data_IF_423923312149
#
_entry.id   IF_423923312149
#
_cell.length_a   1.000
_cell.length_b   1.000
_cell.length_c   1.000
_cell.angle_alpha   90.00
_cell.angle_beta   90.00
_cell.angle_gamma   90.00
#
_symmetry.space_group_name_H-M   'P 1'
#
loop_
_entity.id
_entity.type
_entity.pdbx_description
1 polymer ?
#
# COMPACT_ATOMS: atom_id res chain seq x y z
N UNK A 1 5.08 17.97 35.03
CA UNK A 1 5.36 18.48 34.20
C UNK A 1 4.17 17.45 33.42
N UNK A 2 3.14 17.82 32.86
CA UNK A 2 1.83 17.35 32.34
C UNK A 2 2.50 16.34 30.91
N UNK A 3 3.50 17.16 30.33
CA UNK A 3 3.87 16.17 29.12
C UNK A 3 4.61 14.83 29.29
N UNK A 4 5.59 14.87 30.31
CA UNK A 4 5.73 13.77 30.91
C UNK A 4 5.09 12.62 31.27
N UNK A 5 4.42 13.41 32.20
CA UNK A 5 3.21 12.04 33.15
C UNK A 5 2.55 11.60 31.22
N UNK A 6 2.12 12.23 30.57
CA UNK A 6 1.06 12.07 29.33
C UNK A 6 2.34 10.91 28.46
N UNK A 7 3.70 11.20 28.16
CA UNK A 7 4.41 10.23 27.39
C UNK A 7 4.21 9.18 28.03
N UNK A 8 4.36 8.91 29.79
CA UNK A 8 4.72 7.82 30.26
C UNK A 8 3.53 6.97 29.80
N UNK A 9 2.45 7.72 30.18
CA UNK A 9 0.86 6.72 30.42
C UNK A 9 0.80 6.58 28.72
N UNK A 10 1.26 7.17 27.82
CA UNK A 10 0.96 6.08 26.60
C UNK A 10 2.31 5.84 26.10
N UNK A 11 3.43 5.27 26.67
CA UNK A 11 4.16 4.17 26.58
C UNK A 11 3.88 3.08 27.30
N UNK A 12 3.08 3.40 28.47
CA UNK A 12 2.81 2.39 29.31
C UNK A 12 1.76 1.38 28.55
N UNK A 13 0.65 2.17 27.70
CA UNK A 13 -0.14 1.70 27.10
C UNK A 13 0.02 0.64 25.99
N UNK A 14 1.78 0.96 25.25
CA UNK A 14 1.64 0.68 24.14
C UNK A 14 2.69 -0.67 24.40
N UNK A 15 3.28 -0.42 25.75
CA UNK A 15 3.89 -1.16 26.02
C UNK A 15 3.89 -2.71 26.42
N UNK A 16 2.26 -2.90 26.77
CA UNK A 16 1.32 -3.81 27.11
C UNK A 16 1.41 -4.27 25.87
N UNK A 17 1.20 -3.78 24.93
CA UNK A 17 0.54 -4.80 23.55
C UNK A 17 2.08 -5.78 23.11
N UNK A 18 1.60 -6.63 22.26
CA UNK A 18 3.33 -7.40 21.76
C UNK A 18 3.50 -6.77 20.16
N UNK A 19 3.67 -6.96 19.60
CA UNK A 19 4.49 -6.47 18.69
C UNK A 19 2.99 -6.76 17.45
N UNK A 20 2.85 -7.87 17.09
CA UNK A 20 1.68 -8.00 16.43
C UNK A 20 0.37 -7.31 16.74
N UNK A 21 0.03 -7.02 18.37
CA UNK A 21 -1.05 -6.16 18.43
C UNK A 21 -0.81 -4.86 18.29
N UNK A 22 0.34 -4.47 18.35
CA UNK A 22 0.82 -2.59 17.80
C UNK A 22 0.94 -2.75 16.53
N UNK A 23 1.26 -4.29 15.31
CA UNK A 23 0.63 -3.81 14.16
C UNK A 23 -0.83 -3.66 13.60
N UNK A 24 -1.47 -4.37 14.28
CA UNK A 24 -2.90 -4.48 14.02
C UNK A 24 -3.44 -3.26 14.59
N UNK A 25 -3.05 -2.91 15.51
CA UNK A 25 -4.01 -1.19 16.10
C UNK A 25 -3.13 -0.19 15.15
N UNK A 26 -2.17 -0.03 14.73
CA UNK A 26 -1.79 0.97 13.50
C UNK A 26 -2.53 0.53 12.41
N UNK A 27 -2.43 -0.44 11.76
CA UNK A 27 -3.62 -0.35 10.39
C UNK A 27 -5.22 -0.34 11.15
N UNK A 28 -5.40 -0.54 12.03
CA UNK A 28 -7.02 0.12 12.71
C UNK A 28 -7.16 1.38 12.47
N UNK A 29 -6.04 1.87 12.82
CA UNK A 29 -5.88 3.69 12.98
C UNK A 29 -5.88 4.18 11.56
N UNK A 30 -4.90 3.67 10.99
CA UNK A 30 -5.35 4.09 9.49
C UNK A 30 -5.90 3.81 8.69
N UNK A 31 -6.59 2.42 8.69
CA UNK A 31 -7.96 2.15 8.03
C UNK A 31 -8.86 3.39 8.55
N UNK A 32 -9.28 3.75 9.88
CA UNK A 32 -10.67 5.23 10.28
C UNK A 32 -9.85 6.17 9.43
N UNK A 33 -8.81 6.66 9.45
CA UNK A 33 -8.17 7.65 9.14
C UNK A 33 -8.64 7.68 7.08
N UNK A 34 -8.22 6.62 6.58
CA UNK A 34 -8.20 6.12 5.02
C UNK A 34 -9.97 6.39 4.71
N UNK A 35 -10.90 5.52 5.20
CA UNK A 35 -12.22 5.11 5.29
C UNK A 35 -12.95 6.24 4.34
N UNK A 36 -13.03 7.72 5.51
CA UNK A 36 -14.14 8.85 5.11
C UNK A 36 -13.01 8.87 3.58
N UNK A 37 -12.08 8.84 3.21
CA UNK A 37 -11.51 9.41 2.31
C UNK A 37 -12.34 8.60 0.89
N UNK A 38 -12.12 6.93 1.37
CA UNK A 38 -12.87 6.14 -0.05
C UNK A 38 -14.14 6.01 0.05
N UNK A 39 -14.99 6.59 1.30
CA UNK A 39 -16.61 6.70 1.14
C UNK A 39 -17.00 8.05 0.35
N UNK A 40 -16.42 8.89 0.34
CA UNK A 40 -16.52 10.21 -0.48
C UNK A 40 -16.12 9.81 -2.09
N UNK A 41 -16.07 8.62 -2.36
CA UNK A 41 -15.71 8.40 -4.03
C UNK A 41 -14.52 8.88 -4.42
N UNK A 42 -14.07 9.48 -3.49
CA UNK A 42 -12.41 10.13 -4.31
C UNK A 42 -11.32 9.19 -3.72
N UNK A 43 -10.06 8.82 -4.59
CA UNK A 43 -9.27 8.25 -4.09
C UNK A 43 -8.32 9.30 -4.29
N UNK A 44 -7.18 9.45 -3.00
CA UNK A 44 -6.65 10.88 -3.37
C UNK A 44 -5.07 9.99 -3.21
N UNK A 45 -4.49 9.82 -4.30
CA UNK A 45 -2.99 9.72 -4.52
C UNK A 45 -2.43 10.56 -5.78
N UNK A 46 -0.99 10.51 -5.44
CA UNK A 46 -0.41 11.05 -7.03
C UNK A 46 0.68 10.34 -7.22
N UNK A 47 1.39 10.08 -8.27
CA UNK A 47 1.80 9.17 -9.22
C UNK A 47 3.52 9.46 -7.64
N UNK A 48 3.69 10.69 -7.34
CA UNK A 48 5.07 10.34 -6.80
C UNK A 48 4.68 9.75 -5.21
N UNK A 49 3.45 9.63 -5.01
CA UNK A 49 3.40 9.05 -3.63
C UNK A 49 3.52 7.50 -3.51
N UNK A 50 2.96 6.90 -4.95
CA UNK A 50 2.77 5.72 -5.50
C UNK A 50 3.86 5.34 -5.70
N UNK A 51 4.73 6.11 -6.23
CA UNK A 51 6.49 5.56 -6.68
C UNK A 51 7.56 5.26 -4.89
N UNK A 52 7.17 6.16 -4.25
CA UNK A 52 7.75 6.12 -2.89
C UNK A 52 7.40 5.21 -2.37
N UNK A 53 6.08 4.52 -2.22
CA UNK A 53 5.32 3.17 -1.56
C UNK A 53 6.76 1.94 -2.45
N UNK A 54 6.47 2.16 -3.78
CA UNK A 54 7.18 0.97 -4.19
C UNK A 54 8.68 1.32 -3.90
N UNK A 55 9.15 2.62 -3.55
CA UNK A 55 10.68 2.48 -2.92
C UNK A 55 10.74 1.89 -1.56
N UNK A 56 10.13 1.80 -1.01
CA UNK A 56 10.03 1.40 0.32
C UNK A 56 9.68 0.29 0.32
N UNK A 57 8.98 -0.44 -0.62
CA UNK A 57 8.86 -2.12 -0.96
C UNK A 57 9.98 -2.66 -1.08
N UNK A 58 11.12 -1.70 -1.83
CA UNK A 58 12.31 -2.81 -1.96
C UNK A 58 12.51 -2.89 -3.59
N UNK A 59 12.14 -1.74 -4.03
CA UNK A 59 12.26 -1.61 -5.97
C UNK A 59 12.63 -0.27 -6.12
N UNK A 60 13.42 -0.62 -7.10
CA UNK A 60 14.35 0.59 -7.66
C UNK A 60 13.49 1.94 -7.99
N UNK A 61 13.78 3.04 -8.30
CA UNK A 61 13.15 4.42 -9.21
C UNK A 61 12.95 3.77 -10.08
N UNK A 62 13.50 2.95 -10.94
CA UNK A 62 13.60 2.32 -12.46
C UNK A 62 12.73 1.63 -12.76
N UNK A 63 12.67 0.57 -11.32
CA UNK A 63 11.37 -0.77 -11.89
C UNK A 63 9.81 0.45 -11.11
N UNK A 64 10.44 1.45 -10.16
CA UNK A 64 8.75 2.69 -9.65
C UNK A 64 8.40 2.93 -11.01
N UNK A 65 9.20 3.70 -11.57
CA UNK A 65 8.74 4.39 -12.70
C UNK A 65 7.73 3.69 -13.71
N UNK A 66 7.91 2.70 -14.47
CA UNK A 66 7.04 1.82 -15.20
C UNK A 66 5.40 1.44 -14.35
N UNK A 67 6.04 1.01 -13.38
CA UNK A 67 4.60 0.63 -12.52
C UNK A 67 3.70 1.52 -12.50
N UNK A 68 4.23 2.58 -12.14
CA UNK A 68 3.07 3.85 -11.42
C UNK A 68 3.02 4.76 -12.96
N UNK A 69 3.56 4.86 -14.23
CA UNK A 69 3.00 5.16 -15.06
C UNK A 69 2.20 4.22 -15.62
N UNK A 70 2.18 2.95 -16.20
CA UNK A 70 1.08 1.97 -16.46
C UNK A 70 -0.33 2.05 -15.40
N UNK A 71 -0.14 2.21 -14.45
CA UNK A 71 -1.41 2.06 -13.62
C UNK A 71 -1.71 3.99 -13.99
N UNK A 72 -1.02 4.85 -14.10
CA UNK A 72 -1.88 6.03 -14.81
C UNK A 72 -2.40 5.89 -16.13
N UNK A 73 -1.69 5.16 -16.83
CA UNK A 73 -2.44 5.30 -18.49
C UNK A 73 -4.02 4.50 -18.46
N UNK A 74 -3.97 3.59 -17.45
CA UNK A 74 -5.02 2.54 -17.80
C UNK A 74 -6.07 3.10 -16.34
N UNK A 75 -5.78 4.61 -15.57
CA UNK A 75 -6.23 4.85 -14.82
C UNK A 75 -6.57 4.15 -13.29
N UNK A 76 -5.49 3.26 -12.96
CA UNK A 76 -5.57 2.61 -11.66
C UNK A 76 -4.96 3.25 -10.87
N UNK A 77 -4.44 3.83 -11.08
CA UNK A 77 -3.45 4.47 -9.94
C UNK A 77 -4.43 4.43 -8.59
N UNK A 78 -5.36 4.91 -8.22
CA UNK A 78 -6.14 4.96 -7.34
C UNK A 78 -6.33 3.67 -6.18
N UNK A 79 -6.30 2.04 -6.95
CA UNK A 79 -6.04 1.56 -6.32
C UNK A 79 -4.57 1.16 -5.36
N UNK A 80 -4.06 2.10 -5.92
CA UNK A 80 -2.70 1.58 -4.93
C UNK A 80 -1.38 0.81 -5.23
N UNK A 81 -0.16 2.12 -6.24
CA UNK A 81 0.35 0.62 -6.69
C UNK A 81 0.96 -0.62 -5.64
N UNK A 82 1.61 0.10 -4.63
CA UNK A 82 1.71 -1.37 -4.07
C UNK A 82 0.73 -2.48 -3.81
N UNK A 83 -0.57 -2.09 -3.56
CA UNK A 83 -1.89 -3.49 -3.28
C UNK A 83 -1.38 -3.90 -4.49
N UNK A 84 -1.43 -3.05 -5.85
CA UNK A 84 -1.45 -3.56 -7.60
C UNK A 84 -0.41 -4.98 -7.25
N UNK A 85 0.98 -4.65 -7.04
CA UNK A 85 1.70 -5.38 -7.10
C UNK A 85 1.49 -6.85 -6.36
N UNK A 86 1.39 -6.53 -5.22
CA UNK A 86 0.86 -7.45 -3.77
C UNK A 86 -0.28 -8.49 -4.37
N UNK A 87 -1.11 -7.67 -4.70
CA UNK A 87 -2.56 -8.63 -5.37
C UNK A 87 -2.02 -9.53 -6.51
N UNK A 88 -1.21 -8.76 -7.66
CA UNK A 88 -0.67 -9.84 -8.60
C UNK A 88 0.47 -10.91 -8.54
N UNK A 89 1.12 -10.48 -7.38
CA UNK A 89 1.78 -11.79 -6.80
C UNK A 89 0.87 -12.74 -6.24
N UNK A 90 -0.11 -12.99 -5.42
CA UNK A 90 -1.00 -13.60 -5.39
C UNK A 90 -1.65 -14.16 -6.07
N UNK A 91 -2.25 -13.94 -7.11
CA UNK A 91 -2.90 -14.16 -8.54
C UNK A 91 -1.64 -15.34 -8.86
N UNK A 92 -0.33 -14.39 -9.51
CA UNK A 92 0.47 -15.60 -9.94
C UNK A 92 1.19 -16.79 -9.11
N UNK A 93 1.00 -16.71 -8.07
CA UNK A 93 1.66 -17.24 -6.76
C UNK A 93 3.09 -17.28 -6.86
N UNK A 94 3.52 -16.01 -6.93
CA UNK A 94 5.01 -15.61 -7.09
C UNK A 94 5.37 -14.72 -5.97
N UNK A 95 6.74 -14.54 -5.64
CA UNK A 95 6.90 -13.11 -4.44
C UNK A 95 6.71 -11.85 -5.07
N UNK A 96 6.18 -10.66 -4.22
CA UNK A 96 5.71 -9.22 -4.61
C UNK A 96 7.00 -9.03 -5.33
N UNK A 97 8.68 -9.29 -5.03
CA UNK A 97 9.60 -8.81 -6.19
C UNK A 97 9.34 -9.05 -7.41
N UNK A 98 8.87 -10.18 -7.80
CA UNK A 98 8.87 -11.05 -8.94
C UNK A 98 7.79 -10.10 -9.55
N UNK A 99 6.75 -10.26 -9.04
CA UNK A 99 5.15 -9.52 -9.58
C UNK A 99 5.82 -8.13 -9.95
N UNK A 100 6.51 -7.53 -9.21
CA UNK A 100 6.87 -5.76 -9.58
C UNK A 100 7.83 -5.65 -10.34
N UNK A 101 8.62 -6.59 -10.81
CA UNK A 101 9.59 -6.58 -11.97
C UNK A 101 8.83 -6.93 -12.84
N UNK A 102 8.02 -8.12 -13.05
CA UNK A 102 7.27 -8.64 -14.03
C UNK A 102 6.03 -7.34 -14.92
N UNK A 103 5.92 -6.36 -13.82
CA UNK A 103 5.04 -5.39 -14.03
C UNK A 103 5.98 -4.14 -14.87
N UNK A 104 7.32 -3.88 -14.44
CA UNK A 104 8.06 -3.35 -14.42
C UNK A 104 8.18 -3.58 -16.20
N UNK A 105 8.73 -4.50 -16.35
CA UNK A 105 8.97 -4.79 -17.56
C UNK A 105 7.81 -5.23 -18.76
N UNK A 106 6.81 -4.81 -18.15
CA UNK A 106 5.94 -4.60 -19.15
C UNK A 106 4.51 -5.86 -19.47
N UNK A 107 4.97 -6.69 -18.54
CA UNK A 107 4.37 -7.81 -18.46
C UNK A 107 2.76 -8.25 -17.21
N UNK A 108 2.21 -9.03 -17.63
CA UNK A 108 0.88 -8.96 -16.98
C UNK A 108 0.07 -7.91 -16.81
N UNK A 109 0.30 -7.09 -17.66
CA UNK A 109 -0.69 -5.81 -17.57
C UNK A 109 -1.93 -6.21 -17.94
N UNK A 110 -2.19 -7.13 -18.60
CA UNK A 110 -3.95 -7.41 -19.38
C UNK A 110 -4.40 -8.65 -17.68
N UNK A 111 -3.81 -8.55 -16.83
CA UNK A 111 -4.49 -9.12 -15.52
C UNK A 111 -4.53 -8.28 -14.67
N UNK A 112 -3.94 -6.74 -14.86
CA UNK A 112 -4.47 -5.99 -13.08
C UNK A 112 -5.64 -5.32 -13.47
N UNK A 113 -6.20 -5.09 -14.61
CA UNK A 113 -8.05 -5.05 -13.92
C UNK A 113 -8.45 -5.43 -13.18
N UNK A 114 -8.51 -6.68 -13.86
CA UNK A 114 -9.20 -8.15 -12.63
C UNK A 114 -8.69 -8.13 -11.22
N UNK A 115 -7.75 -7.76 -10.92
CA UNK A 115 -7.27 -7.84 -9.32
C UNK A 115 -7.92 -7.04 -8.48
N UNK A 116 -8.83 -5.67 -8.93
CA UNK A 116 -9.42 -5.10 -7.61
C UNK A 116 -10.85 -5.69 -7.34
N UNK A 117 -11.59 -6.02 -8.78
CA UNK A 117 -12.81 -6.51 -8.80
C UNK A 117 -13.39 -8.17 -8.31
N UNK A 118 -12.19 -8.76 -8.16
CA UNK A 118 -12.41 -10.23 -7.73
C UNK A 118 -13.30 -10.04 -6.75
N UNK A 119 -13.17 -9.32 -5.91
CA UNK A 119 -14.09 -9.46 -4.68
C UNK A 119 -16.14 -9.16 -5.00
N UNK A 120 -15.84 -8.75 -6.30
CA UNK A 120 -17.57 -8.46 -6.16
C UNK A 120 -17.76 -9.46 -6.84
#
# INVERSE_FOLDING_TARGET
MARADDFEQRRAHLADKSDEELFDYFWELAGRVVQPMLDAGKVYTTPAVERSVLLRMGFSSIEAKPIVDGLVERSLLGHGAGNTVWRLSEKLGVSVRQAGVALAAGEHWELVPGLYGGGE
#
